data_IF_926202576556
#
_entry.id   IF_926202576556
#
_cell.length_a   1.000
_cell.length_b   1.000
_cell.length_c   1.000
_cell.angle_alpha   90.00
_cell.angle_beta   90.00
_cell.angle_gamma   90.00
#
_symmetry.space_group_name_H-M   'P 1'
#
loop_
_entity.id
_entity.type
_entity.pdbx_description
1 polymer ?
#
# COMPACT_ATOMS: atom_id res chain seq x y z
N UNK A 1 45.36 -2.88 15.84
CA UNK A 1 45.39 -2.27 17.37
C UNK A 1 45.42 -3.90 18.14
N UNK A 2 46.11 -3.81 19.28
CA UNK A 2 45.55 -5.39 19.98
C UNK A 2 44.19 -5.67 20.74
N UNK A 3 43.74 -4.77 20.59
CA UNK A 3 42.24 -4.84 21.52
C UNK A 3 41.19 -4.00 20.81
N UNK A 4 40.13 -4.47 20.44
CA UNK A 4 39.19 -3.59 20.34
C UNK A 4 38.52 -2.62 21.23
N UNK A 5 38.58 -1.43 20.56
CA UNK A 5 38.26 0.00 21.45
C UNK A 5 37.19 0.65 20.20
N UNK A 6 36.22 0.88 21.54
CA UNK A 6 35.32 1.91 21.01
C UNK A 6 34.65 2.94 21.44
N UNK A 7 35.25 4.20 20.48
CA UNK A 7 35.24 5.48 21.38
C UNK A 7 33.51 6.31 21.22
N UNK A 8 32.92 5.45 20.41
CA UNK A 8 30.65 5.89 20.56
C UNK A 8 30.16 5.01 20.62
N UNK A 9 29.33 4.84 21.13
CA UNK A 9 28.23 4.00 21.14
C UNK A 9 27.68 3.72 19.51
N UNK A 10 27.55 2.15 19.03
CA UNK A 10 27.31 2.00 17.81
C UNK A 10 26.00 0.92 17.81
N UNK A 11 25.27 0.89 17.04
CA UNK A 11 24.39 0.10 16.82
C UNK A 11 24.05 -1.35 16.33
N UNK A 12 23.77 -2.25 16.83
CA UNK A 12 23.72 -4.20 15.82
C UNK A 12 22.62 -4.13 15.26
N UNK A 13 22.63 -3.97 14.14
CA UNK A 13 21.74 -3.83 13.12
C UNK A 13 21.66 -5.25 11.99
N UNK A 14 21.89 -6.14 12.62
CA UNK A 14 22.45 -7.34 12.29
C UNK A 14 21.05 -8.30 12.37
N UNK A 15 19.87 -8.91 11.07
CA UNK A 15 19.05 -9.35 11.02
C UNK A 15 19.05 -10.51 11.20
N UNK A 16 18.95 -11.31 12.22
CA UNK A 16 18.76 -12.24 13.55
C UNK A 16 18.23 -13.82 12.52
N UNK A 17 18.53 -14.96 12.80
CA UNK A 17 18.31 -15.71 11.68
C UNK A 17 16.74 -16.41 11.75
N UNK A 18 15.94 -15.91 12.64
CA UNK A 18 14.73 -16.51 12.24
C UNK A 18 13.80 -15.29 11.51
N UNK A 19 14.63 -14.43 11.86
CA UNK A 19 13.59 -13.17 10.74
C UNK A 19 14.35 -13.58 9.21
N UNK A 20 15.53 -14.09 9.25
CA UNK A 20 15.90 -14.11 8.01
C UNK A 20 15.27 -15.64 6.90
N UNK A 21 15.33 -16.28 7.85
CA UNK A 21 14.18 -17.41 7.35
C UNK A 21 12.93 -17.26 6.94
N UNK A 22 12.51 -16.27 7.87
CA UNK A 22 11.07 -16.01 7.67
C UNK A 22 10.60 -15.43 6.29
N UNK A 23 12.04 -14.41 6.01
CA UNK A 23 12.33 -12.95 5.08
C UNK A 23 12.65 -14.09 3.71
N UNK A 24 12.98 -15.23 4.11
CA UNK A 24 13.89 -16.02 2.45
C UNK A 24 12.12 -16.89 1.90
N UNK A 25 11.61 -17.19 3.10
CA UNK A 25 10.08 -18.14 2.95
C UNK A 25 9.60 -17.19 2.15
N UNK A 26 9.49 -15.76 2.92
CA UNK A 26 8.27 -14.77 1.70
C UNK A 26 8.76 -14.77 0.76
N UNK A 27 9.87 -14.22 0.58
CA UNK A 27 10.80 -14.24 -0.80
C UNK A 27 10.64 -14.87 -2.34
N UNK A 28 10.49 -16.38 -1.72
CA UNK A 28 10.45 -17.25 -2.42
C UNK A 28 8.98 -17.36 -2.84
N UNK A 29 7.60 -16.77 -2.44
CA UNK A 29 6.43 -16.94 -2.79
C UNK A 29 6.17 -15.14 -3.18
N UNK A 30 6.84 -13.99 -3.44
CA UNK A 30 6.67 -12.93 -3.65
C UNK A 30 6.41 -12.62 -4.75
N UNK A 31 6.84 -13.25 -5.99
CA UNK A 31 6.64 -12.98 -7.29
C UNK A 31 4.70 -13.56 -7.65
N UNK A 32 4.76 -14.63 -6.60
CA UNK A 32 2.95 -15.31 -7.01
C UNK A 32 2.43 -14.27 -6.55
N UNK A 33 2.89 -13.75 -5.42
CA UNK A 33 1.55 -12.43 -4.48
C UNK A 33 1.74 -11.25 -5.19
N UNK A 34 2.36 -11.27 -5.80
CA UNK A 34 2.74 -10.07 -6.51
C UNK A 34 1.44 -9.83 -7.62
N UNK A 35 1.70 -10.32 -8.63
CA UNK A 35 0.77 -10.91 -8.88
C UNK A 35 -0.54 -11.55 -9.34
N UNK A 36 -1.08 -12.04 -8.01
CA UNK A 36 -2.49 -12.41 -8.06
C UNK A 36 -3.05 -11.22 -7.39
N UNK A 37 -2.09 -9.72 -6.53
CA UNK A 37 -2.59 -8.71 -6.15
C UNK A 37 -2.49 -7.46 -7.72
N UNK A 38 -1.94 -7.77 -8.83
CA UNK A 38 -2.22 -7.40 -9.84
C UNK A 38 -3.52 -7.57 -10.51
N UNK A 39 -3.76 -9.27 -10.80
CA UNK A 39 -5.03 -9.45 -10.86
C UNK A 39 -6.63 -8.81 -10.27
N UNK A 40 -6.17 -8.57 -8.89
CA UNK A 40 -7.24 -8.20 -7.89
C UNK A 40 -7.22 -6.80 -8.42
N UNK A 41 -6.27 -6.06 -8.52
CA UNK A 41 -6.24 -4.40 -9.20
C UNK A 41 -7.17 -4.66 -10.54
N UNK A 42 -6.91 -5.21 -11.74
CA UNK A 42 -7.40 -5.58 -12.54
C UNK A 42 -8.87 -5.96 -12.56
N UNK A 43 -9.32 -6.49 -11.80
CA UNK A 43 -10.51 -6.79 -11.62
C UNK A 43 -11.48 -5.86 -11.06
N UNK A 44 -10.85 -5.03 -10.27
CA UNK A 44 -11.75 -3.92 -9.69
C UNK A 44 -11.63 -2.69 -10.56
N UNK A 45 -10.76 -2.58 -11.69
CA UNK A 45 -10.77 -1.98 -12.80
C UNK A 45 -11.70 -2.49 -13.58
N UNK A 46 -11.77 -3.42 -14.17
CA UNK A 46 -12.64 -3.97 -15.20
C UNK A 46 -14.33 -3.79 -14.41
N UNK A 47 -14.58 -4.20 -13.31
CA UNK A 47 -15.70 -3.82 -12.58
C UNK A 47 -16.44 -2.45 -12.20
N UNK A 48 -15.66 -1.71 -12.78
CA UNK A 48 -15.39 0.02 -11.78
C UNK A 48 -15.09 0.70 -13.06
N UNK A 49 -15.00 0.45 -14.12
CA UNK A 49 -14.29 1.03 -15.70
C UNK A 49 -16.02 1.22 -16.25
N UNK A 50 -16.04 2.59 -16.43
CA UNK A 50 -17.58 3.18 -16.90
C UNK A 50 -18.11 3.43 -15.99
N UNK A 51 -17.65 3.80 -14.25
CA UNK A 51 -18.96 4.48 -13.86
C UNK A 51 -18.32 6.18 -13.76
N UNK A 52 -19.11 7.01 -13.69
CA UNK A 52 -18.63 8.64 -13.86
C UNK A 52 -17.82 8.71 -12.71
N UNK A 53 -16.95 9.71 -12.20
CA UNK A 53 -16.59 10.11 -11.09
C UNK A 53 -15.97 8.70 -10.04
N UNK A 54 -15.66 8.07 -10.82
CA UNK A 54 -14.68 6.80 -9.95
C UNK A 54 -13.25 6.78 -11.31
N UNK A 55 -12.36 7.06 -10.47
CA UNK A 55 -10.68 7.19 -11.24
C UNK A 55 -9.84 6.41 -10.11
N UNK A 56 -8.70 5.33 -11.36
CA UNK A 56 -7.70 4.68 -10.69
C UNK A 56 -6.52 5.51 -10.42
N UNK A 57 -5.50 5.43 -9.37
CA UNK A 57 -4.22 5.76 -9.53
C UNK A 57 -3.52 4.71 -10.60
N UNK A 58 -2.76 5.34 -11.72
CA UNK A 58 -2.20 5.46 -12.39
C UNK A 58 -0.89 4.59 -12.56
N UNK A 59 -0.63 3.20 -12.95
CA UNK A 59 1.34 3.18 -12.80
C UNK A 59 1.91 3.57 -14.25
N UNK A 60 2.89 4.63 -14.14
CA UNK A 60 3.43 4.54 -14.73
C UNK A 60 4.85 3.77 -15.43
N UNK A 61 4.82 3.89 -16.70
CA UNK A 61 5.36 3.13 -17.45
C UNK A 61 6.78 2.56 -17.35
N UNK A 62 7.57 3.46 -16.46
CA UNK A 62 8.85 2.66 -15.59
C UNK A 62 8.76 2.28 -14.54
N UNK A 63 7.42 2.12 -14.24
CA UNK A 63 7.27 1.43 -12.82
C UNK A 63 6.78 -0.18 -12.76
N UNK A 64 7.24 -1.12 -11.97
CA UNK A 64 5.97 -1.98 -11.61
C UNK A 64 5.60 -2.28 -9.99
N UNK A 65 4.37 -1.73 -10.14
CA UNK A 65 3.38 -1.43 -8.91
C UNK A 65 3.22 -2.89 -8.83
N UNK A 66 3.44 -3.18 -7.04
CA UNK A 66 3.02 -4.32 -6.64
C UNK A 66 1.73 -4.52 -6.33
N UNK A 67 0.91 -3.44 -6.29
CA UNK A 67 -0.53 -2.89 -5.72
C UNK A 67 -0.98 -3.24 -4.56
N UNK A 68 -0.30 -3.40 -3.99
CA UNK A 68 -0.62 -3.69 -2.52
C UNK A 68 -2.23 -3.39 -1.81
N UNK A 69 -2.29 -2.36 -2.75
CA UNK A 69 -3.80 -1.86 -2.73
C UNK A 69 -4.37 -1.14 -3.78
N UNK A 70 -5.62 -1.37 -3.85
CA UNK A 70 -6.63 -0.51 -4.51
C UNK A 70 -7.00 0.89 -4.18
N UNK A 71 -6.12 1.63 -4.77
CA UNK A 71 -7.21 2.77 -4.57
C UNK A 71 -8.04 3.66 -5.55
N UNK A 72 -9.03 3.92 -5.39
CA UNK A 72 -9.74 4.82 -6.15
C UNK A 72 -10.17 6.43 -5.74
N UNK A 73 -10.22 7.31 -6.35
CA UNK A 73 -10.61 8.76 -6.44
C UNK A 73 -12.16 8.79 -6.45
N UNK A 74 -12.72 9.43 -5.38
CA UNK A 74 -14.19 9.62 -6.02
C UNK A 74 -14.90 10.92 -6.05
N UNK A 75 -15.14 11.58 -7.57
CA UNK A 75 -15.96 12.54 -7.84
C UNK A 75 -16.77 12.70 -6.55
N UNK A 76 -17.09 13.48 -5.76
CA UNK A 76 -18.49 13.24 -4.92
C UNK A 76 -19.58 14.36 -5.54
N UNK A 77 -19.42 15.01 -6.54
CA UNK A 77 -20.10 16.20 -7.40
C UNK A 77 -20.83 15.21 -8.61
N UNK A 78 -20.02 14.38 -9.11
CA UNK A 78 -20.38 13.28 -10.09
C UNK A 78 -21.23 11.76 -9.75
N UNK A 79 -20.54 11.36 -8.44
CA UNK A 79 -21.22 10.23 -7.86
C UNK A 79 -22.41 10.08 -6.96
N UNK A 80 -22.44 11.68 -7.16
CA UNK A 80 -23.14 12.00 -5.78
C UNK A 80 -22.94 11.46 -3.90
N UNK A 81 -22.01 10.44 -3.52
CA UNK A 81 -21.58 9.63 -2.46
C UNK A 81 -19.96 10.18 -2.40
N UNK A 82 -20.18 10.72 -0.87
CA UNK A 82 -18.62 11.19 -0.45
C UNK A 82 -17.94 9.72 -0.35
N UNK A 83 -16.76 10.28 0.17
CA UNK A 83 -15.76 8.71 0.63
C UNK A 83 -16.25 8.04 1.89
N UNK A 84 -16.60 9.23 2.86
CA UNK A 84 -17.09 9.25 3.90
C UNK A 84 -18.11 8.28 3.94
N UNK A 85 -19.13 8.36 3.22
CA UNK A 85 -20.40 7.94 3.63
C UNK A 85 -19.81 6.23 2.56
N UNK A 86 -19.28 6.47 1.26
CA UNK A 86 -18.90 4.69 1.06
C UNK A 86 -18.32 3.84 1.60
N UNK A 87 -17.13 4.45 2.30
CA UNK A 87 -16.51 3.99 3.57
C UNK A 87 -17.94 3.46 4.63
N UNK A 88 -18.83 3.47 5.15
CA UNK A 88 -19.74 3.68 6.08
C UNK A 88 -20.42 2.12 5.31
N UNK A 89 -20.90 2.67 4.28
CA UNK A 89 -21.99 1.42 3.21
C UNK A 89 -20.94 0.29 2.99
N UNK A 90 -19.89 0.17 2.90
CA UNK A 90 -18.59 -0.75 2.60
C UNK A 90 -18.59 -1.95 3.75
N UNK A 91 -18.52 -0.95 5.00
CA UNK A 91 -17.84 -1.95 6.42
C UNK A 91 -19.47 -2.73 6.76
N UNK A 92 -20.42 -1.66 6.81
CA UNK A 92 -21.83 -2.43 6.66
C UNK A 92 -22.13 -3.73 6.13
N UNK A 93 -21.47 -4.00 4.86
CA UNK A 93 -21.51 -4.78 3.76
C UNK A 93 -19.88 -5.95 4.35
N UNK A 94 -19.22 -5.55 5.22
CA UNK A 94 -18.19 -6.56 5.84
C UNK A 94 -17.17 -5.83 4.74
N UNK A 95 -16.85 -4.59 4.11
CA UNK A 95 -15.51 -4.86 3.47
C UNK A 95 -15.43 -3.72 4.20
N UNK A 96 -13.82 -3.64 4.76
CA UNK A 96 -13.21 -2.55 5.89
C UNK A 96 -12.82 -1.69 4.52
N UNK A 97 -12.27 -0.56 4.73
CA UNK A 97 -11.54 0.21 3.90
C UNK A 97 -11.24 1.34 4.70
N UNK A 98 -10.07 2.17 3.76
CA UNK A 98 -9.17 3.63 4.27
C UNK A 98 -9.10 4.20 3.54
N UNK A 99 -8.83 5.75 4.37
CA UNK A 99 -8.51 6.69 3.95
C UNK A 99 -7.03 6.62 3.22
N UNK A 100 -6.86 6.94 1.87
CA UNK A 100 -5.46 7.19 1.56
C UNK A 100 -4.56 7.66 2.42
N UNK A 101 -3.60 7.82 2.55
CA UNK A 101 -2.44 8.09 3.73
C UNK A 101 -2.22 9.50 3.19
N UNK A 102 -2.32 10.74 4.32
CA UNK A 102 -2.08 11.77 4.32
C UNK A 102 -0.53 11.88 3.68
N UNK A 103 0.32 12.66 2.51
CA UNK A 103 1.38 12.69 2.43
C UNK A 103 2.37 13.71 3.55
N UNK A 104 3.56 13.47 3.98
CA UNK A 104 4.19 13.65 4.45
C UNK A 104 4.58 15.19 4.89
N UNK A 105 4.98 15.67 3.43
CA UNK A 105 4.81 17.45 3.33
C UNK A 105 3.35 17.84 3.91
N UNK A 106 2.41 17.08 3.87
CA UNK A 106 0.60 17.55 4.44
C UNK A 106 0.44 17.53 5.73
N UNK A 107 1.55 16.46 6.61
CA UNK A 107 1.32 16.47 7.55
C UNK A 107 1.99 17.79 8.92
N UNK A 108 0.87 17.76 9.91
CA UNK A 108 0.79 19.06 10.47
C UNK A 108 2.99 19.41 11.27
N UNK A 109 3.13 18.22 11.52
CA UNK A 109 4.33 18.27 11.95
C UNK A 109 5.63 18.62 11.19
N UNK A 110 5.32 18.74 9.99
CA UNK A 110 6.53 19.10 9.06
C UNK A 110 5.92 20.61 8.38
N UNK A 111 5.10 21.64 8.89
CA UNK A 111 4.59 22.52 8.70
C UNK A 111 5.10 23.59 9.41
#
# INVERSE_FOLDING_TARGET
LPFYQHLEIGYNYRMNNMAAAIGLAQLEKLEIWVERRRQINKRYRNLLEGFPGITFQTEPATCKSNFWLTTILIDEKITGISNDRLRVVLFKAGIETRFLWKPLHLQPVYK
#
